data_IF_785845981293
#
_entry.id   IF_785845981293
#
_cell.length_a   1.000
_cell.length_b   1.000
_cell.length_c   1.000
_cell.angle_alpha   90.00
_cell.angle_beta   90.00
_cell.angle_gamma   90.00
#
_symmetry.space_group_name_H-M   'P 1'
#
loop_
_entity.id
_entity.type
_entity.pdbx_description
1 polymer ?
#
# COMPACT_ATOMS: atom_id res chain seq x y z
N UNK A 1 15.18 -19.14 -59.05
CA UNK A 1 15.72 -18.41 -58.09
C UNK A 1 14.25 -17.52 -56.90
N UNK A 2 13.60 -16.93 -57.53
CA UNK A 2 12.74 -15.91 -56.74
C UNK A 2 11.75 -16.89 -55.73
N UNK A 3 11.46 -17.90 -55.96
CA UNK A 3 10.42 -19.28 -55.32
C UNK A 3 11.33 -19.56 -53.73
N UNK A 4 12.67 -19.59 -54.38
CA UNK A 4 13.26 -20.25 -53.72
C UNK A 4 13.94 -19.43 -52.58
N UNK A 5 14.20 -18.26 -52.47
CA UNK A 5 14.82 -17.10 -51.94
C UNK A 5 12.98 -16.77 -50.81
N UNK A 6 12.08 -16.69 -51.77
CA UNK A 6 11.05 -16.52 -50.34
C UNK A 6 10.45 -17.49 -49.64
N UNK A 7 10.83 -18.68 -50.41
CA UNK A 7 10.56 -19.95 -49.12
C UNK A 7 11.29 -19.47 -48.09
N UNK A 8 12.75 -19.33 -48.35
CA UNK A 8 13.47 -19.07 -47.13
C UNK A 8 13.59 -17.94 -46.18
N UNK A 9 12.88 -16.72 -46.62
CA UNK A 9 12.41 -15.27 -46.24
C UNK A 9 11.48 -15.98 -45.33
N UNK A 10 10.44 -17.12 -45.74
CA UNK A 10 9.21 -17.47 -45.10
C UNK A 10 9.70 -18.23 -43.78
N UNK A 11 10.89 -19.22 -44.08
CA UNK A 11 11.20 -19.91 -43.08
C UNK A 11 12.15 -19.07 -42.05
N UNK A 12 12.70 -18.15 -42.39
CA UNK A 12 13.41 -17.42 -40.97
C UNK A 12 12.72 -16.63 -40.49
N UNK A 13 11.36 -16.20 -40.85
CA UNK A 13 10.25 -15.61 -40.33
C UNK A 13 10.17 -16.54 -39.03
N UNK A 14 9.22 -17.32 -39.65
CA UNK A 14 8.61 -18.02 -38.44
C UNK A 14 9.67 -19.12 -37.73
N UNK A 15 11.03 -18.66 -37.88
CA UNK A 15 12.36 -19.04 -36.98
C UNK A 15 12.35 -18.22 -35.47
N UNK A 16 12.45 -17.01 -36.56
CA UNK A 16 12.32 -15.46 -35.45
C UNK A 16 11.36 -15.36 -34.71
N UNK A 17 10.34 -16.24 -35.15
CA UNK A 17 8.97 -15.65 -34.04
C UNK A 17 9.20 -16.71 -32.90
N UNK A 18 9.08 -18.75 -33.62
CA UNK A 18 9.39 -18.96 -32.38
C UNK A 18 10.26 -18.97 -31.36
N UNK A 19 11.61 -18.42 -32.11
CA UNK A 19 12.83 -17.78 -30.97
C UNK A 19 12.31 -16.56 -30.37
N UNK A 20 11.39 -15.91 -30.36
CA UNK A 20 10.65 -14.76 -30.09
C UNK A 20 9.99 -15.25 -28.59
N UNK A 21 8.97 -16.34 -28.86
CA UNK A 21 8.07 -16.91 -28.34
C UNK A 21 8.60 -17.21 -27.31
N UNK A 22 9.74 -18.22 -27.50
CA UNK A 22 10.79 -19.24 -26.45
C UNK A 22 10.86 -17.95 -25.31
N UNK A 23 11.54 -16.82 -26.19
CA UNK A 23 12.46 -16.11 -25.46
C UNK A 23 11.34 -14.94 -24.21
N UNK A 24 10.64 -14.95 -24.84
CA UNK A 24 9.25 -14.13 -24.13
C UNK A 24 8.68 -15.10 -23.09
N UNK A 25 8.66 -16.46 -23.37
CA UNK A 25 8.55 -17.24 -22.25
C UNK A 25 9.12 -17.65 -21.07
N UNK A 26 10.24 -17.55 -21.69
CA UNK A 26 11.76 -17.09 -20.71
C UNK A 26 11.47 -16.17 -19.64
N UNK A 27 11.49 -15.39 -20.54
CA UNK A 27 11.17 -13.91 -19.23
C UNK A 27 10.19 -14.31 -18.55
N UNK A 28 8.87 -14.31 -19.06
CA UNK A 28 8.01 -14.42 -17.86
C UNK A 28 7.64 -15.47 -16.77
N UNK A 29 8.90 -16.33 -16.98
CA UNK A 29 9.42 -17.46 -15.68
C UNK A 29 10.18 -16.82 -14.75
N UNK A 30 10.74 -15.52 -15.01
CA UNK A 30 12.63 -15.17 -14.57
C UNK A 30 11.66 -14.79 -12.91
N UNK A 31 12.56 -15.40 -12.07
CA UNK A 31 11.90 -14.97 -10.89
C UNK A 31 11.51 -13.24 -10.30
N UNK A 32 12.48 -12.24 -10.93
CA UNK A 32 12.13 -11.13 -10.61
C UNK A 32 10.58 -10.68 -11.18
N UNK A 33 10.23 -10.99 -12.32
CA UNK A 33 9.45 -10.42 -13.40
C UNK A 33 7.92 -11.23 -12.75
N UNK A 34 8.24 -12.75 -12.37
CA UNK A 34 6.88 -13.44 -11.26
C UNK A 34 6.86 -12.60 -9.78
N UNK A 35 7.85 -12.18 -9.00
CA UNK A 35 7.91 -11.12 -7.97
C UNK A 35 7.02 -9.90 -8.25
N UNK A 36 6.96 -9.38 -9.43
CA UNK A 36 6.25 -8.29 -9.49
C UNK A 36 5.10 -8.50 -9.60
N UNK A 37 4.44 -9.68 -10.25
CA UNK A 37 3.22 -9.89 -10.94
C UNK A 37 2.65 -10.23 -9.89
N UNK A 38 3.20 -11.53 -8.99
CA UNK A 38 2.28 -11.28 -7.23
C UNK A 38 2.59 -10.14 -6.63
N UNK A 39 3.37 -9.12 -6.37
CA UNK A 39 3.13 -7.92 -6.03
C UNK A 39 1.57 -7.30 -6.76
N UNK A 40 1.40 -7.49 -7.93
CA UNK A 40 -0.01 -7.10 -8.47
C UNK A 40 -0.98 -7.61 -8.39
N UNK A 41 -0.73 -8.59 -8.35
CA UNK A 41 -2.13 -9.91 -8.08
C UNK A 41 -2.68 -9.52 -6.81
N UNK A 42 -1.79 -9.38 -5.35
CA UNK A 42 -2.18 -8.82 -3.90
C UNK A 42 -2.97 -8.13 -4.42
N UNK A 43 -2.01 -6.81 -4.61
CA UNK A 43 -2.78 -5.38 -4.79
C UNK A 43 -4.67 -5.71 -5.69
N UNK A 44 -4.71 -6.65 -6.19
CA UNK A 44 -6.01 -6.62 -7.19
C UNK A 44 -6.88 -7.42 -5.95
N UNK A 45 -6.28 -8.55 -5.41
CA UNK A 45 -7.04 -9.36 -4.31
C UNK A 45 -7.25 -8.33 -3.37
N UNK A 46 -6.88 -7.21 -2.69
CA UNK A 46 -6.62 -6.35 -1.60
C UNK A 46 -7.80 -5.60 -2.02
N UNK A 47 -8.03 -4.96 -3.68
CA UNK A 47 -9.02 -4.47 -3.56
C UNK A 47 -10.64 -5.09 -4.27
N UNK A 48 -10.36 -6.23 -4.32
CA UNK A 48 -11.79 -7.40 -4.39
C UNK A 48 -12.18 -7.19 -3.22
N UNK A 49 -11.76 -7.80 -2.37
CA UNK A 49 -11.65 -8.20 -0.56
C UNK A 49 -12.27 -6.67 -0.39
N UNK A 50 -11.80 -5.55 -0.84
CA UNK A 50 -12.64 -4.13 -0.22
C UNK A 50 -13.87 -3.86 -0.51
N UNK A 51 -13.87 -4.25 -1.73
CA UNK A 51 -14.72 -4.04 -2.54
C UNK A 51 -16.28 -5.10 -2.09
N UNK A 52 -16.00 -6.47 -1.85
CA UNK A 52 -16.78 -7.01 -0.82
C UNK A 52 -17.18 -6.32 0.54
N UNK A 53 -16.33 -6.38 1.37
CA UNK A 53 -16.65 -5.66 2.46
C UNK A 53 -17.43 -4.23 2.38
N UNK A 54 -17.32 -3.68 1.47
CA UNK A 54 -17.93 -2.53 1.24
C UNK A 54 -19.07 -2.56 1.06
N UNK A 55 -19.50 -3.31 0.64
CA UNK A 55 -21.41 -4.33 -0.35
C UNK A 55 -21.56 -5.01 0.72
N UNK A 56 -20.88 -5.49 2.07
CA UNK A 56 -21.10 -6.22 3.24
C UNK A 56 -21.83 -5.26 4.27
N UNK A 57 -21.02 -4.13 4.21
CA UNK A 57 -21.38 -3.11 5.26
C UNK A 57 -22.40 -2.41 4.97
N UNK A 58 -22.73 -2.13 3.71
CA UNK A 58 -24.19 -1.97 2.93
C UNK A 58 -24.98 -2.75 2.94
N UNK A 59 -25.17 -3.79 2.79
CA UNK A 59 -26.24 -5.16 3.45
C UNK A 59 -26.55 -5.11 4.52
N UNK A 60 -25.79 -4.76 5.45
CA UNK A 60 -26.15 -4.61 6.91
C UNK A 60 -26.65 -3.73 7.05
N UNK A 61 -26.32 -2.21 6.67
CA UNK A 61 -27.12 -1.36 7.07
C UNK A 61 -28.74 -1.46 6.28
N UNK A 62 -28.92 -1.91 4.78
CA UNK A 62 -30.02 -1.60 4.40
C UNK A 62 -30.63 -3.14 5.15
N UNK A 63 -30.39 -4.52 5.32
CA UNK A 63 -30.83 -5.50 6.28
C UNK A 63 -31.00 -4.94 8.23
N UNK A 64 -30.68 -3.65 8.17
CA UNK A 64 -31.18 -3.41 9.63
C UNK A 64 -32.93 -3.29 10.16
N UNK A 65 -32.93 -3.86 11.22
CA UNK A 65 -34.19 -4.10 11.52
C UNK A 65 -35.26 -2.83 11.64
N UNK A 66 -34.36 -1.82 12.23
CA UNK A 66 -34.69 -0.08 12.41
C UNK A 66 -34.93 0.64 11.23
N UNK A 67 -34.46 -0.14 10.28
CA UNK A 67 -34.98 0.65 8.87
C UNK A 67 -35.73 1.31 8.16
N UNK A 68 -36.29 2.81 8.46
CA UNK A 68 -36.93 3.56 8.54
C UNK A 68 -36.90 4.18 7.03
N UNK A 69 -37.63 5.21 6.77
CA UNK A 69 -37.89 5.85 5.61
C UNK A 69 -36.85 7.21 5.63
N UNK A 70 -35.94 7.95 6.99
CA UNK A 70 -35.02 7.96 7.09
C UNK A 70 -33.60 7.95 7.01
N UNK A 71 -33.56 6.55 7.64
CA UNK A 71 -32.38 5.64 7.27
C UNK A 71 -31.73 5.30 5.87
N UNK A 72 -33.17 4.92 4.69
CA UNK A 72 -32.57 4.28 3.86
C UNK A 72 -32.57 5.57 2.89
N UNK A 73 -32.73 7.01 3.09
CA UNK A 73 -32.71 8.11 2.26
C UNK A 73 -30.98 8.31 2.61
N UNK A 74 -30.44 8.42 4.06
CA UNK A 74 -29.26 8.39 4.68
C UNK A 74 -27.85 7.44 3.70
N UNK A 75 -28.50 5.97 3.75
CA UNK A 75 -27.67 5.17 3.16
C UNK A 75 -27.87 5.46 1.85
N UNK A 76 -28.46 5.26 1.74
CA UNK A 76 -28.78 5.55 -0.83
C UNK A 76 -27.87 6.88 -1.00
N UNK A 77 -27.91 8.00 -0.23
CA UNK A 77 -27.07 9.24 -0.81
C UNK A 77 -25.67 8.72 -0.47
N UNK A 78 -25.12 7.56 0.18
CA UNK A 78 -23.76 7.18 0.08
C UNK A 78 -23.41 5.89 -0.69
N UNK A 79 -24.76 5.39 -0.83
CA UNK A 79 -24.36 3.94 -1.58
C UNK A 79 -24.49 4.21 -2.68
N UNK A 80 -24.95 4.88 -3.40
CA UNK A 80 -25.06 5.72 -4.90
C UNK A 80 -25.68 4.35 -6.29
N UNK A 81 -26.31 3.53 -5.40
CA UNK A 81 -26.98 2.95 -6.59
C UNK A 81 -27.88 3.58 -7.46
N UNK A 82 -28.06 2.79 -8.85
CA UNK A 82 -28.84 3.52 -9.72
C UNK A 82 -29.83 2.09 -10.15
N UNK A 83 -31.02 2.59 -10.42
CA UNK A 83 -31.83 1.58 -11.11
C UNK A 83 -32.74 2.32 -12.45
N UNK A 84 -33.31 1.64 -13.00
CA UNK A 84 -34.60 1.90 -13.88
C UNK A 84 -36.31 1.71 -13.20
N UNK A 85 -36.87 2.69 -13.34
CA UNK A 85 -38.14 2.63 -12.14
C UNK A 85 -39.17 2.86 -13.59
N UNK A 86 -39.55 1.80 -14.13
CA UNK A 86 -40.67 1.77 -15.51
C UNK A 86 -41.89 2.04 -14.81
N UNK A 87 -42.97 2.60 -15.10
CA UNK A 87 -44.36 2.94 -14.83
C UNK A 87 -45.31 1.40 -14.80
N UNK A 88 -45.12 0.87 -15.62
CA UNK A 88 -45.36 -0.85 -15.71
C UNK A 88 -44.74 -1.52 -14.29
N UNK A 89 -43.59 -0.96 -13.73
CA UNK A 89 -43.20 -1.64 -12.56
C UNK A 89 -43.53 -1.28 -11.07
N UNK A 90 -43.60 0.27 -11.50
CA UNK A 90 -43.62 1.17 -10.50
C UNK A 90 -44.67 2.35 -10.28
N UNK A 91 -45.95 2.00 -10.71
CA UNK A 91 -46.81 3.00 -11.05
C UNK A 91 -46.95 3.96 -9.88
N UNK A 92 -47.43 5.25 -10.60
CA UNK A 92 -46.88 6.76 -9.58
C UNK A 92 -48.30 7.20 -10.29
N UNK A 93 -48.55 8.24 -9.10
CA UNK A 93 -49.27 9.42 -9.71
C UNK A 93 -49.24 10.65 -10.67
N UNK A 94 -49.88 11.35 -11.50
CA UNK A 94 -49.57 11.83 -12.78
C UNK A 94 -48.37 13.09 -12.03
N UNK A 95 -48.70 13.14 -10.98
CA UNK A 95 -47.96 14.48 -10.25
C UNK A 95 -46.72 14.39 -10.08
N UNK A 96 -46.06 13.43 -9.27
CA UNK A 96 -44.42 13.03 -9.82
C UNK A 96 -44.10 12.49 -10.71
N UNK A 97 -42.60 12.62 -10.96
CA UNK A 97 -41.89 12.40 -12.05
C UNK A 97 -41.74 11.17 -12.70
N UNK A 98 -42.33 11.76 -14.19
CA UNK A 98 -43.05 10.14 -15.14
C UNK A 98 -41.77 9.97 -15.80
N UNK A 99 -40.21 9.89 -15.19
CA UNK A 99 -39.47 9.61 -16.46
C UNK A 99 -38.83 7.98 -15.57
N UNK A 100 -39.00 7.04 -16.49
CA UNK A 100 -38.46 5.89 -16.90
C UNK A 100 -37.11 5.51 -16.69
N UNK A 101 -35.92 6.02 -16.89
CA UNK A 101 -34.81 6.02 -16.88
C UNK A 101 -34.05 5.66 -15.66
N UNK A 102 -32.90 6.08 -16.10
CA UNK A 102 -31.79 6.05 -14.71
C UNK A 102 -32.15 6.45 -13.49
N UNK A 103 -32.44 6.35 -12.34
CA UNK A 103 -32.18 7.30 -11.03
C UNK A 103 -31.48 7.11 -10.33
N UNK A 104 -31.16 7.51 -9.38
CA UNK A 104 -30.40 7.15 -8.02
C UNK A 104 -31.57 6.05 -6.72
N UNK A 105 -31.22 5.72 -6.36
CA UNK A 105 -32.23 4.70 -4.70
C UNK A 105 -32.58 6.20 -4.36
N UNK A 106 -31.70 7.33 -3.83
CA UNK A 106 -32.10 8.55 -3.07
C UNK A 106 -32.81 9.26 -3.59
N UNK A 107 -33.04 9.49 -5.39
CA UNK A 107 -33.93 9.84 -5.85
C UNK A 107 -35.17 9.44 -6.24
N UNK A 108 -35.18 8.23 -6.55
CA UNK A 108 -36.41 7.37 -6.27
C UNK A 108 -37.17 7.41 -4.87
N UNK A 109 -36.83 7.27 -3.87
CA UNK A 109 -37.18 7.58 -2.61
C UNK A 109 -37.50 8.57 -2.26
N UNK A 110 -36.92 9.95 -2.43
CA UNK A 110 -37.00 11.29 -2.03
C UNK A 110 -38.37 12.14 -3.00
N UNK A 111 -38.60 11.39 -4.21
CA UNK A 111 -39.57 11.67 -5.23
C UNK A 111 -40.84 10.75 -4.83
N UNK A 112 -40.72 9.31 -3.07
CA UNK A 112 -41.58 8.79 -3.39
C UNK A 112 -42.26 8.02 -4.46
N UNK A 113 -41.10 7.43 -5.35
CA UNK A 113 -41.54 7.02 -6.54
C UNK A 113 -41.49 5.01 -5.98
N UNK A 114 -40.83 4.67 -5.45
CA UNK A 114 -40.52 3.55 -4.11
C UNK A 114 -40.74 3.44 -2.87
N UNK A 115 -41.23 2.72 -2.19
CA UNK A 115 -41.02 2.44 -0.54
C UNK A 115 -39.27 2.20 -0.39
N UNK A 116 -39.18 2.14 1.23
CA UNK A 116 -37.85 2.02 1.88
C UNK A 116 -37.62 0.72 1.56
N UNK A 117 -38.68 -0.60 1.93
CA UNK A 117 -38.71 -2.03 1.55
C UNK A 117 -38.18 -2.71 0.11
N UNK A 118 -38.60 -1.53 -1.24
CA UNK A 118 -38.11 -1.85 -2.32
C UNK A 118 -37.24 -1.49 -2.53
N UNK A 119 -36.70 -0.24 -1.71
CA UNK A 119 -35.50 0.26 -2.06
C UNK A 119 -33.73 -0.90 -1.73
N UNK A 120 -34.53 -1.82 -0.48
CA UNK A 120 -33.88 -2.62 0.16
C UNK A 120 -33.46 -3.62 -0.61
N UNK A 121 -34.35 -4.03 -1.30
CA UNK A 121 -34.52 -5.13 -2.05
C UNK A 121 -33.81 -5.49 -3.53
N UNK A 122 -33.98 -4.20 -4.05
CA UNK A 122 -33.13 -3.53 -5.12
C UNK A 122 -31.39 -3.58 -4.76
N UNK A 123 -31.24 -2.57 -3.83
CA UNK A 123 -29.99 -2.52 -3.54
C UNK A 123 -29.18 -3.83 -2.60
N UNK A 124 -29.92 -4.62 -1.67
CA UNK A 124 -29.67 -6.32 -1.60
C UNK A 124 -29.20 -6.93 -2.67
N UNK A 125 -30.04 -6.59 -3.89
CA UNK A 125 -29.72 -7.82 -4.93
C UNK A 125 -28.57 -6.93 -5.83
N UNK A 126 -28.10 -5.80 -5.62
CA UNK A 126 -27.25 -5.13 -6.11
C UNK A 126 -26.09 -5.42 -5.62
N UNK A 127 -26.16 -5.41 -4.39
CA UNK A 127 -25.09 -5.53 -3.22
C UNK A 127 -24.56 -7.75 -3.33
N UNK A 128 -25.36 -8.00 -3.46
CA UNK A 128 -25.03 -9.86 -3.97
C UNK A 128 -24.36 -9.61 -4.95
N UNK A 129 -24.86 -9.21 -6.04
CA UNK A 129 -24.06 -9.44 -7.63
C UNK A 129 -23.07 -9.11 -7.65
N UNK A 130 -23.11 -7.71 -6.70
CA UNK A 130 -20.96 -7.32 -6.95
C UNK A 130 -20.30 -8.25 -5.99
N UNK A 131 -21.35 -9.10 -4.41
CA UNK A 131 -20.18 -9.58 -3.86
C UNK A 131 -19.72 -11.05 -4.56
N UNK A 132 -20.63 -11.56 -5.68
CA UNK A 132 -20.41 -13.03 -6.34
C UNK A 132 -19.50 -12.44 -7.11
N UNK A 133 -19.51 -11.54 -8.03
CA UNK A 133 -18.26 -11.07 -8.69
C UNK A 133 -17.68 -10.93 -8.51
N UNK A 134 -17.19 -10.27 -7.26
CA UNK A 134 -16.28 -10.15 -6.71
C UNK A 134 -15.32 -11.07 -5.74
N UNK A 135 -15.95 -12.22 -5.26
CA UNK A 135 -16.00 -13.37 -4.87
C UNK A 135 -14.74 -14.54 -6.01
N UNK A 136 -15.72 -14.23 -7.18
CA UNK A 136 -14.89 -15.11 -8.55
C UNK A 136 -13.45 -14.44 -8.40
N UNK A 137 -13.29 -13.41 -8.65
CA UNK A 137 -11.94 -12.69 -8.55
C UNK A 137 -10.93 -12.66 -7.44
N UNK A 138 -12.19 -12.66 -6.18
CA UNK A 138 -11.01 -13.66 -5.33
C UNK A 138 -10.22 -14.57 -5.42
N UNK A 139 -11.08 -15.91 -6.02
CA UNK A 139 -11.06 -17.35 -5.77
C UNK A 139 -9.47 -17.35 -7.02
N UNK A 140 -10.35 -16.59 -8.26
CA UNK A 140 -9.10 -16.23 -9.48
C UNK A 140 -7.44 -16.02 -9.16
N UNK A 141 -7.50 -14.78 -8.41
CA UNK A 141 -6.28 -13.95 -7.33
C UNK A 141 -5.91 -15.04 -6.49
N UNK A 142 -7.01 -15.70 -5.77
CA UNK A 142 -5.83 -16.60 -4.76
C UNK A 142 -5.15 -17.99 -5.73
N UNK A 143 -5.73 -18.69 -6.39
CA UNK A 143 -5.57 -19.58 -7.40
C UNK A 143 -3.84 -19.17 -8.17
N UNK A 144 -4.03 -17.99 -8.44
CA UNK A 144 -3.09 -17.45 -9.46
C UNK A 144 -1.45 -17.02 -8.58
N UNK A 145 -1.89 -16.46 -7.10
CA UNK A 145 -1.25 -16.54 -6.45
C UNK A 145 -0.51 -17.98 -5.92
N UNK A 146 -1.32 -18.94 -5.73
CA UNK A 146 -0.62 -20.11 -5.23
C UNK A 146 -0.06 -20.64 -6.09
N UNK A 147 -0.31 -20.77 -7.75
CA UNK A 147 0.63 -21.32 -8.86
C UNK A 147 2.07 -20.25 -8.78
N UNK A 148 1.80 -18.96 -9.35
CA UNK A 148 3.43 -17.69 -8.95
C UNK A 148 4.00 -17.98 -7.55
N UNK A 149 3.81 -18.40 -6.89
CA UNK A 149 4.47 -18.56 -5.48
C UNK A 149 5.21 -20.00 -5.45
N UNK A 150 4.28 -20.95 -5.92
CA UNK A 150 4.61 -22.41 -6.23
C UNK A 150 6.04 -22.56 -7.25
N UNK A 151 5.89 -22.01 -8.34
CA UNK A 151 6.80 -21.66 -9.42
C UNK A 151 7.73 -20.50 -9.13
N UNK A 152 7.71 -19.84 -8.47
CA UNK A 152 8.87 -18.89 -7.60
C UNK A 152 9.68 -19.74 -7.07
N UNK A 153 9.21 -20.68 -5.77
CA UNK A 153 9.86 -21.13 -5.03
C UNK A 153 10.77 -22.30 -5.71
N UNK A 154 10.04 -23.02 -6.90
CA UNK A 154 10.65 -24.04 -7.69
C UNK A 154 12.10 -23.45 -8.29
N UNK A 155 11.84 -22.23 -9.16
CA UNK A 155 13.03 -21.74 -9.53
C UNK A 155 14.43 -21.21 -9.12
N UNK A 156 13.93 -21.12 -7.66
CA UNK A 156 14.88 -20.55 -7.11
C UNK A 156 15.94 -19.56 -6.87
N UNK A 157 15.84 -18.49 -6.81
CA UNK A 157 16.46 -16.86 -6.99
C UNK A 157 16.40 -16.38 -5.74
N UNK A 158 17.02 -15.50 -5.76
CA UNK A 158 17.42 -14.02 -4.15
C UNK A 158 16.43 -13.48 -3.88
N UNK A 159 15.59 -13.82 -4.68
CA UNK A 159 13.84 -13.20 -4.25
C UNK A 159 13.15 -13.81 -3.66
N UNK A 160 13.33 -15.44 -3.35
CA UNK A 160 13.48 -16.46 -2.64
C UNK A 160 14.07 -16.51 -1.25
N UNK A 161 15.24 -15.80 -0.96
CA UNK A 161 16.21 -15.81 0.08
C UNK A 161 16.29 -14.38 1.27
N UNK A 162 14.92 -13.86 0.82
CA UNK A 162 14.92 -12.53 1.36
C UNK A 162 15.47 -12.58 2.89
N UNK A 163 15.05 -13.69 3.54
CA UNK A 163 14.91 -13.74 4.82
C UNK A 163 16.66 -13.70 5.32
N UNK A 164 17.61 -13.83 4.37
CA UNK A 164 18.65 -13.88 4.65
C UNK A 164 19.53 -12.69 4.85
N UNK A 165 18.48 -11.55 4.49
CA UNK A 165 18.84 -10.39 4.12
C UNK A 165 19.38 -9.76 6.05
N UNK A 166 20.48 -8.96 6.01
CA UNK A 166 21.15 -8.37 7.08
C UNK A 166 21.61 -7.23 6.76
N UNK A 167 21.27 -6.25 7.61
CA UNK A 167 22.20 -5.09 7.93
C UNK A 167 23.40 -5.17 8.28
N UNK A 168 24.06 -4.34 6.95
CA UNK A 168 25.69 -4.53 6.58
C UNK A 168 26.14 -5.79 5.91
N UNK A 169 25.08 -6.43 4.84
CA UNK A 169 25.61 -7.39 4.28
C UNK A 169 25.43 -6.74 2.44
N UNK A 170 25.71 -7.19 1.24
CA UNK A 170 25.96 -6.04 0.33
C UNK A 170 24.78 -6.96 -0.82
N UNK A 171 24.30 -6.43 -1.37
CA UNK A 171 23.06 -6.37 -2.55
C UNK A 171 23.66 -6.29 -3.78
N UNK A 172 23.37 -6.94 -4.83
CA UNK A 172 24.17 -6.28 -6.35
C UNK A 172 22.76 -6.01 -6.56
N UNK A 173 22.92 -4.88 -7.56
CA UNK A 173 21.27 -4.45 -8.37
C UNK A 173 22.11 -3.75 -9.53
N UNK A 174 21.35 -3.63 -10.37
CA UNK A 174 21.84 -2.61 -11.33
C UNK A 174 23.57 -2.89 -11.96
N UNK A 175 24.09 -4.10 -11.77
CA UNK A 175 25.78 -3.89 -11.88
C UNK A 175 26.60 -3.36 -11.02
N UNK A 176 26.15 -2.87 -9.68
CA UNK A 176 26.43 -2.38 -8.21
C UNK A 176 26.44 -3.35 -7.18
N UNK A 177 27.39 -3.40 -6.33
CA UNK A 177 27.29 -3.75 -4.93
C UNK A 177 26.89 -2.75 -3.64
N UNK A 178 25.67 -2.53 -3.28
CA UNK A 178 25.18 -1.89 -2.64
C UNK A 178 25.07 -2.22 -1.05
N UNK A 179 25.60 -1.76 -0.15
CA UNK A 179 25.46 -1.81 1.43
C UNK A 179 24.47 -1.48 2.14
N UNK A 180 23.64 -2.67 2.36
CA UNK A 180 21.99 -3.00 3.16
C UNK A 180 22.19 -1.96 4.63
N UNK A 181 22.03 -1.27 4.71
CA UNK A 181 21.87 0.03 5.69
C UNK A 181 20.75 -0.38 6.97
N UNK A 182 19.60 -0.59 6.14
CA UNK A 182 18.56 -1.04 6.82
C UNK A 182 17.69 -2.42 6.30
N UNK A 183 17.06 -3.06 7.09
CA UNK A 183 16.02 -4.24 5.96
C UNK A 183 14.47 -3.72 6.64
N UNK A 184 13.68 -3.75 5.87
CA UNK A 184 12.31 -3.35 6.27
C UNK A 184 10.96 -4.76 5.71
N UNK A 185 10.74 -5.36 6.93
CA UNK A 185 9.81 -6.31 6.90
C UNK A 185 8.53 -5.83 6.82
N UNK A 186 7.41 -6.60 6.50
CA UNK A 186 6.25 -6.69 6.16
C UNK A 186 5.32 -7.55 6.25
N UNK A 187 4.59 -7.85 7.41
CA UNK A 187 3.67 -9.37 7.56
C UNK A 187 5.19 -10.73 7.75
N UNK A 188 6.42 -10.28 8.41
CA UNK A 188 7.48 -11.02 8.24
C UNK A 188 8.41 -11.66 7.25
N UNK A 189 7.78 -11.06 6.32
CA UNK A 189 8.97 -10.78 4.72
C UNK A 189 9.65 -9.84 4.60
N UNK A 190 10.68 -9.99 3.86
CA UNK A 190 11.80 -8.28 3.52
C UNK A 190 10.72 -7.78 2.34
N UNK A 191 10.42 -6.83 3.06
CA UNK A 191 9.34 -5.90 1.67
C UNK A 191 10.40 -5.03 1.02
N UNK A 192 11.59 -4.34 1.46
CA UNK A 192 12.79 -3.71 1.08
C UNK A 192 13.90 -3.59 1.71
N UNK A 193 15.13 -3.40 1.04
CA UNK A 193 16.59 -3.06 1.65
C UNK A 193 16.01 -1.64 1.36
N UNK A 194 16.83 -0.48 2.60
CA UNK A 194 17.74 0.16 2.14
C UNK A 194 18.97 0.10 1.97
N UNK A 195 19.46 1.09 1.26
CA UNK A 195 21.10 0.83 0.28
C UNK A 195 21.49 2.82 0.04
N UNK A 196 22.31 3.07 0.04
CA UNK A 196 22.93 4.08 -0.87
C UNK A 196 22.31 3.80 -1.77
N UNK A 197 21.94 5.63 -2.63
CA UNK A 197 21.63 5.64 -3.77
C UNK A 197 22.83 4.86 -4.61
N UNK A 198 22.34 4.52 -6.33
CA UNK A 198 22.87 4.34 -7.07
C UNK A 198 24.11 5.49 -7.70
N UNK A 199 25.52 4.55 -7.91
CA UNK A 199 26.39 5.69 -8.48
C UNK A 199 26.03 6.80 -9.18
N UNK A 200 25.52 6.29 -10.36
CA UNK A 200 24.93 6.88 -11.91
C UNK A 200 24.08 7.53 -11.55
N UNK A 201 23.12 7.86 -10.10
CA UNK A 201 22.03 9.13 -9.89
C UNK A 201 22.73 10.15 -9.58
N UNK A 202 23.63 10.41 -9.38
CA UNK A 202 24.96 11.60 -8.60
C UNK A 202 23.86 11.75 -7.34
N UNK A 203 23.21 10.77 -6.84
CA UNK A 203 22.39 11.12 -5.42
C UNK A 203 23.15 10.64 -4.51
N UNK A 204 23.12 11.20 -2.95
CA UNK A 204 24.08 10.74 -2.07
C UNK A 204 23.10 10.79 -0.75
N UNK A 205 22.09 10.66 -1.27
CA UNK A 205 20.72 10.05 -0.10
C UNK A 205 20.63 8.15 0.15
N UNK A 206 20.09 7.96 0.66
CA UNK A 206 19.03 6.31 0.75
C UNK A 206 18.40 6.12 -0.33
N UNK A 207 18.02 4.87 -0.84
CA UNK A 207 17.28 4.58 -1.20
C UNK A 207 16.46 3.31 -0.86
N UNK A 208 14.95 3.17 -1.46
CA UNK A 208 14.55 1.70 -0.86
C UNK A 208 14.90 1.01 -1.94
N UNK A 209 15.41 -0.43 -2.20
CA UNK A 209 15.14 -1.40 -3.21
C UNK A 209 14.15 -2.53 -2.73
N UNK A 210 13.52 -2.72 -3.41
CA UNK A 210 12.69 -4.02 -3.63
C UNK A 210 13.65 -5.26 -3.93
N UNK A 211 12.90 -6.65 -3.42
CA UNK A 211 13.76 -7.77 -3.91
C UNK A 211 13.74 -8.51 -5.43
N UNK A 212 12.69 -7.84 -6.21
CA UNK A 212 13.00 -7.95 -7.78
C UNK A 212 13.96 -7.30 -8.60
N UNK A 213 14.83 -6.08 -7.36
CA UNK A 213 15.88 -5.16 -8.31
C UNK A 213 17.20 -6.22 -8.06
N UNK A 214 17.34 -6.61 -6.49
CA UNK A 214 18.39 -7.43 -6.60
C UNK A 214 18.83 -9.12 -7.46
N UNK A 215 19.64 -9.02 -7.50
CA UNK A 215 20.31 -10.32 -8.54
C UNK A 215 21.20 -10.90 -7.58
N UNK A 216 21.62 -10.33 -6.91
CA UNK A 216 23.06 -11.23 -5.48
C UNK A 216 23.04 -10.84 -4.34
N UNK A 217 23.20 -11.38 -3.63
CA UNK A 217 23.60 -11.06 -1.77
C UNK A 217 24.89 -11.86 -1.46
N UNK A 218 25.68 -11.24 -0.81
CA UNK A 218 26.62 -11.52 0.28
C UNK A 218 26.09 -10.83 1.69
N UNK A 219 26.59 -12.40 2.38
CA UNK A 219 26.19 -12.16 3.77
C UNK A 219 27.40 -11.20 4.31
N UNK A 220 26.90 -10.15 5.34
CA UNK A 220 27.76 -9.47 6.59
C UNK A 220 28.80 -10.58 6.91
N UNK A 221 29.76 -9.90 7.16
CA UNK A 221 30.87 -10.36 8.46
C UNK A 221 30.18 -9.80 9.59
N UNK A 222 30.50 -10.34 10.72
CA UNK A 222 30.29 -10.08 12.11
C UNK A 222 30.53 -8.84 12.49
N UNK A 223 32.16 -7.99 12.25
CA UNK A 223 32.39 -7.11 12.22
C UNK A 223 31.00 -5.97 11.56
N UNK A 224 30.96 -5.38 10.13
CA UNK A 224 29.84 -5.76 9.20
C UNK A 224 28.93 -5.41 10.02
N UNK A 225 28.30 -6.29 10.48
CA UNK A 225 26.76 -6.49 11.19
C UNK A 225 26.69 -5.33 12.34
N UNK A 226 27.83 -5.74 13.34
CA UNK A 226 28.29 -4.92 14.10
C UNK A 226 28.17 -3.51 14.14
N UNK A 227 28.90 -3.03 13.27
CA UNK A 227 29.16 -1.50 12.90
C UNK A 227 27.76 -1.01 12.35
N UNK A 228 27.09 -1.82 11.32
CA UNK A 228 25.69 -1.43 10.88
C UNK A 228 24.85 -1.42 11.96
N UNK A 229 24.74 -2.40 12.86
CA UNK A 229 23.62 -2.20 14.07
C UNK A 229 24.06 -0.94 15.00
N UNK A 230 25.60 -0.48 15.26
CA UNK A 230 25.89 0.31 16.03
C UNK A 230 25.37 1.76 15.08
N UNK A 231 25.60 2.17 13.89
CA UNK A 231 25.21 3.16 12.97
C UNK A 231 23.94 3.38 12.75
N UNK A 232 23.05 1.85 12.80
CA UNK A 232 21.70 2.17 13.02
C UNK A 232 20.54 2.69 14.32
N UNK A 233 21.71 2.65 15.06
CA UNK A 233 21.20 3.36 16.64
C UNK A 233 21.14 4.58 16.41
N UNK A 234 20.06 5.43 16.56
CA UNK A 234 19.58 6.61 16.55
C UNK A 234 19.69 6.90 17.63
N UNK A 235 20.09 8.67 17.81
CA UNK A 235 20.66 9.17 18.96
C UNK A 235 19.99 9.19 20.04
N UNK A 236 19.84 9.31 21.30
CA UNK A 236 18.75 9.33 22.48
C UNK A 236 17.81 10.68 22.78
N UNK A 237 16.56 10.28 22.68
CA UNK A 237 15.68 11.37 22.47
C UNK A 237 15.72 11.84 23.86
N UNK A 238 16.00 13.00 24.09
CA UNK A 238 16.26 13.89 25.54
C UNK A 238 15.23 14.80 25.95
N UNK A 239 15.04 15.06 27.35
CA UNK A 239 13.88 15.79 27.75
C UNK A 239 14.33 16.68 28.80
N UNK A 240 14.91 18.09 28.66
CA UNK A 240 15.65 18.96 29.32
C UNK A 240 14.80 20.28 29.25
N UNK A 241 15.06 20.92 30.39
CA UNK A 241 13.87 22.10 30.65
C UNK A 241 15.08 23.20 29.63
N UNK A 242 14.39 24.20 29.25
CA UNK A 242 15.18 25.61 28.57
C UNK A 242 14.59 26.57 28.40
N UNK A 243 15.44 27.85 28.34
CA UNK A 243 14.47 29.04 27.96
C UNK A 243 13.46 28.84 26.77
N UNK A 244 12.28 29.48 26.75
CA UNK A 244 11.37 29.13 25.57
C UNK A 244 11.20 28.01 25.02
N UNK A 245 11.30 26.94 25.86
CA UNK A 245 10.95 25.74 25.75
C UNK A 245 9.05 25.93 25.89
N UNK A 246 7.83 24.85 25.37
CA UNK A 246 6.93 24.89 25.39
C UNK A 246 6.89 23.54 26.76
N UNK A 247 6.54 24.08 27.74
CA UNK A 247 6.36 22.42 29.01
C UNK A 247 4.33 21.77 28.81
N UNK A 248 4.55 20.76 28.66
CA UNK A 248 3.28 20.25 28.58
C UNK A 248 3.32 19.01 28.99
N UNK A 249 2.34 18.17 29.35
CA UNK A 249 2.36 17.05 29.78
C UNK A 249 2.34 15.86 28.58
N UNK A 250 2.30 14.74 28.88
CA UNK A 250 2.75 13.65 27.90
C UNK A 250 1.25 13.66 27.38
N UNK A 251 0.08 13.47 27.89
CA UNK A 251 -1.18 13.43 27.65
C UNK A 251 -1.65 14.65 26.42
N UNK A 252 -1.28 16.01 26.76
CA UNK A 252 -1.20 17.16 25.51
C UNK A 252 -0.35 16.44 24.82
N UNK A 253 0.63 16.27 24.87
CA UNK A 253 1.50 15.67 23.23
C UNK A 253 0.86 14.69 22.73
N UNK A 254 0.10 13.62 23.39
CA UNK A 254 -0.16 13.10 22.61
C UNK A 254 -1.51 13.68 21.71
N UNK A 255 -2.40 14.61 22.08
CA UNK A 255 -3.20 14.65 21.42
C UNK A 255 -2.77 15.74 20.62
N UNK A 256 -1.94 16.70 20.58
CA UNK A 256 -1.29 17.47 19.60
C UNK A 256 -1.44 16.35 17.69
N UNK A 257 -1.41 16.87 16.74
CA UNK A 257 -1.74 16.85 15.77
C UNK A 257 -0.42 16.12 15.01
N UNK A 258 -0.35 14.89 14.49
CA UNK A 258 0.71 14.29 14.03
C UNK A 258 1.98 15.63 13.14
N UNK A 259 1.10 16.37 12.42
CA UNK A 259 1.90 17.72 11.26
C UNK A 259 2.11 18.69 12.51
N UNK A 260 1.53 18.56 13.73
CA UNK A 260 2.06 20.14 14.41
C UNK A 260 2.98 19.74 15.50
N UNK A 261 3.26 18.25 15.55
CA UNK A 261 4.73 17.57 16.35
C UNK A 261 5.65 17.24 15.66
N UNK A 262 6.69 16.88 16.21
CA UNK A 262 7.94 16.36 15.59
C UNK A 262 9.12 15.75 16.81
N UNK A 263 10.11 15.26 16.06
CA UNK A 263 11.39 15.08 16.99
C UNK A 263 12.32 15.45 15.89
N UNK A 264 13.34 16.53 16.14
CA UNK A 264 14.63 16.52 15.01
C UNK A 264 15.55 15.98 16.04
N UNK A 265 16.67 15.93 15.25
CA UNK A 265 18.07 15.68 15.67
C UNK A 265 19.32 17.01 15.71
N UNK A 266 19.55 16.65 16.46
CA UNK A 266 21.24 17.95 16.77
C UNK A 266 22.27 16.81 16.83
N UNK A 267 23.35 17.50 15.56
CA UNK A 267 24.21 16.81 15.63
C UNK A 267 25.40 16.90 16.26
N UNK A 268 26.14 15.87 16.02
CA UNK A 268 27.35 15.66 17.38
C UNK A 268 27.92 17.19 17.37
N UNK A 269 28.87 18.10 18.53
CA UNK A 269 29.81 18.92 18.47
C UNK A 269 30.81 18.92 19.54
N UNK A 270 31.98 19.51 19.34
CA UNK A 270 32.62 19.53 20.35
C UNK A 270 32.41 19.66 21.72
N UNK A 271 31.09 20.17 21.83
CA UNK A 271 30.01 19.93 23.72
C UNK A 271 29.33 19.14 23.83
N UNK A 272 28.64 18.46 22.94
CA UNK A 272 28.13 17.46 23.42
C UNK A 272 27.78 16.58 22.27
N UNK A 273 27.36 14.95 22.62
CA UNK A 273 27.22 14.06 21.42
C UNK A 273 25.92 13.84 20.74
N UNK A 274 25.64 13.57 19.73
CA UNK A 274 24.33 13.54 19.12
C UNK A 274 23.03 13.01 19.53
N UNK A 275 21.89 14.02 19.73
CA UNK A 275 20.92 13.89 20.48
C UNK A 275 19.44 14.73 19.62
N UNK A 276 18.17 13.61 19.96
CA UNK A 276 17.13 14.63 19.56
C UNK A 276 16.12 15.09 20.58
N UNK A 277 15.13 15.98 20.32
CA UNK A 277 14.42 16.53 21.02
C UNK A 277 13.25 16.60 20.36
N UNK A 278 11.90 17.48 21.14
CA UNK A 278 10.92 17.36 20.56
C UNK A 278 10.39 18.80 20.28
N UNK A 279 9.86 19.19 19.31
CA UNK A 279 9.61 20.24 19.14
C UNK A 279 7.83 20.09 18.84
N UNK A 280 6.99 21.54 19.18
CA UNK A 280 5.60 21.82 18.80
C UNK A 280 5.93 23.22 17.57
N UNK A 281 4.23 23.14 16.90
CA UNK A 281 4.49 23.75 16.13
C UNK A 281 3.23 24.25 17.13
N UNK A 282 3.20 26.19 17.40
CA UNK A 282 2.55 27.73 18.02
C UNK A 282 1.57 27.87 17.53
N UNK A 283 0.58 28.49 18.25
CA UNK A 283 -0.46 29.09 17.17
C UNK A 283 -0.18 30.12 16.05
N UNK A 284 1.08 30.57 16.75
CA UNK A 284 1.95 31.52 15.38
C UNK A 284 2.87 31.23 14.68
N UNK A 285 2.11 29.41 13.90
CA UNK A 285 3.31 28.89 13.33
C UNK A 285 4.38 28.84 13.24
N UNK A 286 5.43 28.99 14.65
CA UNK A 286 6.18 28.85 15.17
C UNK A 286 7.01 27.46 15.68
N UNK A 287 7.95 27.09 15.02
CA UNK A 287 8.47 26.17 15.81
C UNK A 287 9.01 25.82 17.47
N UNK A 288 9.03 25.85 18.46
CA UNK A 288 9.19 25.30 19.96
C UNK A 288 9.85 24.32 20.35
N UNK A 289 10.84 24.38 21.01
CA UNK A 289 11.24 23.07 21.86
C UNK A 289 10.39 22.66 22.87
N UNK A 290 9.91 21.52 23.09
CA UNK A 290 8.96 20.89 23.83
C UNK A 290 10.02 20.39 25.03
N UNK A 291 9.48 20.83 26.86
CA UNK A 291 10.07 19.66 27.67
C UNK A 291 8.44 19.51 28.03
N UNK A 292 8.61 18.02 28.61
CA UNK A 292 7.51 16.89 28.79
C UNK A 292 7.63 16.65 30.84
N UNK A 293 6.71 17.44 31.56
CA UNK A 293 6.77 17.47 32.87
C UNK A 293 6.86 16.60 33.36
N UNK A 294 5.78 15.77 33.33
CA UNK A 294 5.59 14.17 33.32
C UNK A 294 6.43 12.93 33.29
N UNK A 295 7.07 13.60 32.38
CA UNK A 295 8.46 12.19 31.79
C UNK A 295 9.91 13.20 32.56
N UNK A 296 10.64 11.66 32.99
CA UNK A 296 11.76 12.14 33.26
C UNK A 296 12.80 12.55 32.68
N UNK A 297 13.78 13.70 33.36
CA UNK A 297 14.69 14.55 32.86
C UNK A 297 16.05 13.78 31.87
N UNK A 298 15.97 13.80 30.63
CA UNK A 298 17.06 12.69 30.51
C UNK A 298 17.75 14.12 29.70
N UNK A 299 19.08 14.10 29.98
CA UNK A 299 20.21 15.50 30.23
C UNK A 299 20.58 15.21 28.24
N UNK A 300 21.33 16.21 27.42
CA UNK A 300 21.90 16.38 27.15
C UNK A 300 23.41 15.16 27.20
N UNK A 301 23.64 14.20 26.02
CA UNK A 301 25.02 13.44 26.20
C UNK A 301 26.15 14.19 26.24
N UNK A 302 26.87 14.76 26.76
CA UNK A 302 28.20 15.07 27.23
C UNK A 302 29.04 13.92 26.18
N UNK A 303 30.14 14.52 25.48
CA UNK A 303 31.18 13.67 24.57
C UNK A 303 32.33 13.17 25.46
#
# INVERSE_FOLDING_TARGET
MKRAVMLFERAEYWEQRAQASLRHAKYKERPDVRYRRIKKIEAELRKSQKHIARSEKYMTMWRAQTLDLKMALLVSNYDHIHACFTLDKYPRPAEKSQYEGSMSLHSALSEEIITFEQARDIAIRCHERTINHQQRWVNHYQNRLAYERAMLNENGGVVTRTQEFEPGGQVLSRGEWLTILRVNRSKGEVSSVETPGYRFLGYSGTMKLTPDRITDYKAPTAEEASNAKKAAKRPPIVNYPGEGFREMTKAEWAKLPADYKGVRAAAETETHGAYRFRRCMTHGCTLVNVYITDMKTVEIPKK
#
